data_IF_902135855737
#
_entry.id   IF_902135855737
#
_cell.length_a   1.000
_cell.length_b   1.000
_cell.length_c   1.000
_cell.angle_alpha   90.00
_cell.angle_beta   90.00
_cell.angle_gamma   90.00
#
_symmetry.space_group_name_H-M   'P 1'
#
loop_
_entity.id
_entity.type
_entity.pdbx_description
1 polymer ?
#
# COMPACT_ATOMS: atom_id res chain seq x y z
N UNK A 1 9.94 -37.86 6.89
CA UNK A 1 9.80 -36.56 6.37
C UNK A 1 8.74 -36.39 5.35
N UNK A 2 7.79 -35.58 5.99
CA UNK A 2 6.65 -35.23 5.10
C UNK A 2 6.46 -34.51 3.84
N UNK A 3 6.29 -34.90 2.60
CA UNK A 3 6.32 -34.12 1.65
C UNK A 3 5.65 -32.47 1.84
N UNK A 4 6.25 -31.08 1.46
CA UNK A 4 5.58 -29.98 1.73
C UNK A 4 4.04 -30.07 0.71
N UNK A 5 4.07 -30.93 -0.49
CA UNK A 5 2.97 -31.12 -1.38
C UNK A 5 1.46 -31.88 -0.82
N UNK A 6 2.41 -32.98 0.50
CA UNK A 6 1.09 -33.25 1.06
C UNK A 6 0.67 -32.39 2.40
N UNK A 7 1.24 -31.76 3.13
CA UNK A 7 1.24 -30.93 4.15
C UNK A 7 -0.08 -29.60 3.09
N UNK A 8 0.02 -29.17 2.54
CA UNK A 8 -0.53 -28.07 1.06
C UNK A 8 -2.12 -29.04 0.87
N UNK A 9 -1.90 -30.40 0.00
CA UNK A 9 -3.08 -30.95 0.00
C UNK A 9 -4.14 -31.21 0.68
N UNK A 10 -3.57 -31.83 2.12
CA UNK A 10 -4.05 -31.91 3.49
C UNK A 10 -4.94 -30.82 4.48
N UNK A 11 -3.80 -29.63 4.16
CA UNK A 11 -4.55 -28.19 4.31
C UNK A 11 -5.58 -27.93 3.65
N UNK A 12 -6.02 -27.90 2.08
CA UNK A 12 -6.61 -27.69 1.07
C UNK A 12 -8.08 -28.44 1.55
N UNK A 13 -7.72 -29.64 1.18
CA UNK A 13 -9.21 -30.53 2.03
C UNK A 13 -9.32 -30.62 3.25
N UNK A 14 -8.72 -30.50 4.20
CA UNK A 14 -9.43 -29.90 5.58
C UNK A 14 -10.34 -28.03 5.75
N UNK A 15 -9.82 -27.50 4.86
CA UNK A 15 -10.35 -26.33 4.60
C UNK A 15 -11.81 -26.38 4.10
N UNK A 16 -11.86 -27.31 2.79
CA UNK A 16 -12.93 -27.91 2.49
C UNK A 16 -14.27 -27.97 3.23
N UNK A 17 -14.04 -29.44 4.39
CA UNK A 17 -14.34 -29.73 5.29
C UNK A 17 -14.66 -28.70 6.87
N UNK A 18 -14.08 -27.62 7.11
CA UNK A 18 -14.20 -26.76 7.13
C UNK A 18 -15.17 -25.51 6.92
N UNK A 19 -15.16 -25.37 5.74
CA UNK A 19 -15.99 -24.48 4.97
C UNK A 19 -17.90 -24.97 5.54
N UNK A 20 -18.23 -26.11 5.69
CA UNK A 20 -19.53 -26.54 6.77
C UNK A 20 -19.45 -26.44 7.59
N UNK A 21 -19.03 -25.82 8.31
CA UNK A 21 -19.36 -24.90 9.64
C UNK A 21 -18.55 -23.86 9.96
N UNK A 22 -19.60 -22.84 9.65
CA UNK A 22 -18.42 -21.07 9.35
C UNK A 22 -18.17 -20.69 10.69
N UNK A 23 -18.86 -21.16 11.95
CA UNK A 23 -18.46 -20.51 13.29
C UNK A 23 -17.55 -20.71 13.88
N UNK A 24 -17.56 -22.66 13.44
CA UNK A 24 -16.15 -23.15 14.29
C UNK A 24 -15.07 -22.77 13.49
N UNK A 25 -14.78 -22.60 11.95
CA UNK A 25 -13.70 -21.46 11.34
C UNK A 25 -12.91 -21.02 11.68
N UNK A 26 -14.58 -19.74 12.17
CA UNK A 26 -13.76 -18.30 12.77
C UNK A 26 -13.63 -18.50 14.14
N UNK A 27 -13.99 -19.78 14.92
CA UNK A 27 -13.07 -19.53 15.92
C UNK A 27 -11.99 -20.24 16.04
N UNK A 28 -11.93 -21.14 15.20
CA UNK A 28 -10.51 -22.06 15.10
C UNK A 28 -9.13 -20.97 14.63
N UNK A 29 -10.13 -20.32 13.22
CA UNK A 29 -9.24 -19.17 12.80
C UNK A 29 -8.05 -18.05 13.28
N UNK A 30 -9.35 -17.49 14.71
CA UNK A 30 -9.04 -15.89 14.91
C UNK A 30 -8.06 -16.71 16.46
N UNK A 31 -8.18 -18.25 16.96
CA UNK A 31 -7.13 -18.68 17.42
C UNK A 31 -6.03 -18.82 17.08
N UNK A 32 -5.94 -19.65 15.80
CA UNK A 32 -4.44 -19.55 15.26
C UNK A 32 -3.81 -18.72 14.28
N UNK A 33 -4.41 -17.40 14.39
CA UNK A 33 -4.09 -16.27 13.81
C UNK A 33 -4.30 -15.19 14.33
N UNK A 34 -4.12 -14.82 15.80
CA UNK A 34 -4.34 -13.58 16.34
C UNK A 34 -3.72 -12.14 15.59
N UNK A 35 -4.53 -11.32 15.32
CA UNK A 35 -3.81 -10.18 14.98
C UNK A 35 -2.48 -9.63 14.47
N UNK A 36 -1.86 -10.10 15.95
CA UNK A 36 -0.17 -9.99 15.68
C UNK A 36 0.39 -10.48 15.43
N UNK A 37 -0.10 -12.15 15.04
CA UNK A 37 0.43 -12.84 13.89
C UNK A 37 0.21 -12.41 12.10
N UNK A 38 -1.25 -11.86 12.32
CA UNK A 38 -1.95 -11.89 10.41
C UNK A 38 -0.81 -10.47 10.24
N UNK A 39 -0.36 -9.36 11.38
CA UNK A 39 0.39 -8.41 10.61
C UNK A 39 1.60 -8.84 10.20
N UNK A 40 2.71 -9.79 11.60
CA UNK A 40 3.83 -10.26 10.47
C UNK A 40 3.37 -11.15 9.40
N UNK A 41 2.70 -11.69 9.09
CA UNK A 41 2.31 -12.60 7.52
C UNK A 41 1.92 -11.82 6.77
N UNK A 42 1.33 -10.42 6.81
CA UNK A 42 1.03 -9.65 5.81
C UNK A 42 2.52 -8.19 5.67
N UNK A 43 3.11 -8.51 4.66
CA UNK A 43 3.88 -7.14 4.16
C UNK A 43 4.07 -6.63 3.42
N UNK A 44 3.79 -5.13 3.78
CA UNK A 44 3.60 -4.08 3.13
C UNK A 44 4.64 -2.98 2.66
N UNK A 45 5.37 -2.65 1.49
CA UNK A 45 6.52 -2.19 1.26
C UNK A 45 5.56 -1.17 0.18
N UNK A 46 6.57 -0.26 -0.52
CA UNK A 46 6.59 0.90 -1.07
C UNK A 46 7.83 1.00 -1.53
N UNK A 47 8.14 0.58 -2.84
CA UNK A 47 9.12 0.62 -3.56
C UNK A 47 10.03 1.98 -3.80
N UNK A 48 10.81 2.45 -3.67
CA UNK A 48 10.99 3.82 -3.35
C UNK A 48 11.95 4.52 -4.49
N UNK A 49 11.62 4.07 -5.94
CA UNK A 49 11.84 4.53 -7.04
C UNK A 49 11.34 4.82 -7.98
N UNK A 50 9.98 4.92 -7.95
CA UNK A 50 8.59 5.04 -8.92
C UNK A 50 8.38 6.14 -8.29
N UNK A 51 7.68 7.21 -7.04
CA UNK A 51 7.17 8.11 -6.90
C UNK A 51 7.90 9.50 -7.74
N UNK A 52 7.05 10.34 -7.84
CA UNK A 52 7.42 11.79 -8.72
C UNK A 52 6.85 12.79 -8.55
N UNK A 53 7.52 14.07 -8.47
CA UNK A 53 6.51 15.38 -8.62
C UNK A 53 6.01 15.60 -9.81
N UNK A 54 4.88 15.38 -10.65
CA UNK A 54 4.78 15.90 -11.58
C UNK A 54 4.22 17.47 -11.71
N UNK A 55 4.87 18.17 -12.56
CA UNK A 55 4.40 19.82 -12.75
C UNK A 55 4.46 20.04 -14.19
N UNK A 56 2.91 20.45 -14.01
CA UNK A 56 1.69 20.57 -15.03
C UNK A 56 2.46 22.11 -15.73
N UNK A 57 3.02 22.38 -16.72
CA UNK A 57 2.97 24.22 -17.22
C UNK A 57 1.92 24.66 -17.80
N UNK A 58 1.04 24.02 -17.79
CA UNK A 58 -0.03 24.80 -18.49
C UNK A 58 -0.73 25.33 -17.56
N UNK A 59 -0.87 24.75 -16.09
CA UNK A 59 -1.52 25.18 -15.26
C UNK A 59 -0.64 25.44 -13.73
N UNK A 60 -0.26 26.62 -12.89
CA UNK A 60 0.64 25.59 -12.09
C UNK A 60 0.40 25.13 -11.39
N UNK A 61 -0.13 23.57 -12.01
CA UNK A 61 -0.34 22.82 -10.93
C UNK A 61 0.54 22.01 -11.09
N UNK A 62 0.67 20.52 -9.70
CA UNK A 62 1.79 20.09 -9.30
C UNK A 62 0.91 18.77 -9.25
N UNK A 63 1.18 17.62 -9.22
CA UNK A 63 0.96 16.24 -8.41
C UNK A 63 1.87 15.37 -7.97
N UNK A 64 1.64 14.65 -6.83
CA UNK A 64 2.23 13.63 -6.70
C UNK A 64 1.80 11.41 -7.24
N UNK A 65 2.53 11.75 -8.60
CA UNK A 65 2.36 10.56 -9.30
C UNK A 65 3.66 9.32 -8.91
N UNK A 66 3.17 8.10 -9.46
CA UNK A 66 4.07 7.02 -8.96
C UNK A 66 4.28 5.97 -7.81
N UNK A 67 3.37 6.62 -6.80
CA UNK A 67 3.60 6.07 -5.64
C UNK A 67 2.99 4.83 -6.10
N UNK A 68 3.34 3.66 -5.62
CA UNK A 68 2.79 2.12 -5.48
C UNK A 68 3.40 1.17 -4.38
N UNK A 69 1.96 1.00 -3.80
CA UNK A 69 2.30 -0.03 -2.40
C UNK A 69 2.14 -1.88 -3.06
N UNK A 70 3.56 -2.23 -2.63
CA UNK A 70 3.43 -3.66 -3.04
C UNK A 70 3.37 -4.36 -1.42
N UNK A 71 2.28 -5.41 -1.98
CA UNK A 71 1.72 -6.22 -0.65
C UNK A 71 1.29 -7.64 -0.92
N UNK A 72 2.07 -8.25 0.19
CA UNK A 72 2.38 -9.78 0.25
C UNK A 72 1.68 -10.29 1.11
N UNK A 73 0.27 -11.01 1.05
CA UNK A 73 -0.27 -11.87 2.02
C UNK A 73 0.37 -13.43 2.20
N UNK A 74 0.57 -13.43 3.30
CA UNK A 74 1.28 -15.11 3.17
C UNK A 74 -0.25 -15.67 4.23
N UNK A 75 -0.84 -14.58 4.69
CA UNK A 75 -2.05 -15.70 5.22
C UNK A 75 -2.61 -16.36 4.60
N UNK A 76 -3.39 -17.71 5.13
CA UNK A 76 -3.91 -19.02 4.26
C UNK A 76 -5.47 -18.54 4.29
N UNK A 77 -5.53 -16.82 4.21
CA UNK A 77 -6.95 -16.70 3.68
C UNK A 77 -6.95 -15.18 2.76
N UNK A 78 -8.01 -14.76 2.19
CA UNK A 78 -7.67 -13.95 1.69
C UNK A 78 -8.30 -12.43 2.14
N UNK A 79 -7.65 -11.38 2.21
CA UNK A 79 -8.03 -10.04 2.69
C UNK A 79 -8.39 -8.80 1.73
N UNK A 80 -9.13 -8.45 2.34
CA UNK A 80 -9.55 -6.98 1.46
C UNK A 80 -9.15 -5.75 2.62
N UNK A 81 -8.24 -5.39 1.43
CA UNK A 81 -7.01 -4.11 2.04
C UNK A 81 -7.49 -2.75 1.28
N UNK A 82 -7.46 -1.97 2.49
CA UNK A 82 -7.77 -0.50 2.10
C UNK A 82 -7.00 0.41 2.18
N UNK A 83 -6.19 1.16 1.64
CA UNK A 83 -5.51 2.66 1.89
C UNK A 83 -6.62 3.75 2.11
N UNK A 84 -6.76 4.31 3.67
CA UNK A 84 -7.27 5.57 3.69
C UNK A 84 -6.92 6.52 3.93
N UNK A 85 -5.48 6.31 4.14
CA UNK A 85 -4.44 7.48 4.47
C UNK A 85 -3.06 7.61 3.76
N UNK A 86 -2.86 8.74 3.42
CA UNK A 86 -1.27 8.87 2.84
C UNK A 86 -0.64 10.33 3.47
N UNK A 87 -0.21 10.48 3.89
CA UNK A 87 1.22 11.50 4.48
C UNK A 87 2.49 11.64 3.74
N UNK A 88 2.97 12.67 3.44
CA UNK A 88 4.01 12.84 3.07
C UNK A 88 4.63 13.87 3.82
N UNK A 89 5.97 13.72 5.01
CA UNK A 89 6.80 14.49 5.43
C UNK A 89 8.46 14.53 4.37
N UNK A 90 8.95 15.81 4.67
CA UNK A 90 10.23 16.70 4.20
C UNK A 90 11.02 16.81 5.39
N UNK A 91 12.22 16.64 5.75
CA UNK A 91 12.73 17.11 7.08
C UNK A 91 11.79 17.26 8.35
N UNK A 92 11.38 16.48 8.84
CA UNK A 92 10.26 16.48 9.58
C UNK A 92 9.07 17.28 9.51
N UNK A 93 9.22 18.11 8.98
CA UNK A 93 7.54 18.91 7.87
C UNK A 93 6.63 18.23 7.36
N UNK A 94 5.43 18.27 8.10
CA UNK A 94 4.21 17.65 7.03
C UNK A 94 4.26 18.46 5.85
N UNK A 95 4.18 17.47 4.59
CA UNK A 95 3.92 18.35 3.25
C UNK A 95 2.72 18.24 2.69
N UNK A 96 1.97 16.72 2.77
CA UNK A 96 1.10 15.91 2.38
C UNK A 96 0.36 15.42 3.10
N UNK A 97 -0.79 15.79 3.33
CA UNK A 97 -2.08 14.80 4.15
C UNK A 97 -3.39 14.78 3.36
N UNK A 98 -3.14 13.45 2.69
CA UNK A 98 -4.61 13.25 1.58
C UNK A 98 -4.92 11.99 2.09
N UNK A 99 -6.61 12.17 1.75
CA UNK A 99 -7.42 11.02 2.23
C UNK A 99 -7.89 10.30 1.10
N UNK A 100 -7.23 8.78 1.29
CA UNK A 100 -7.47 7.94 0.08
C UNK A 100 -8.92 6.97 0.36
N UNK A 101 -9.11 6.35 -0.46
CA UNK A 101 -10.13 5.14 -0.75
C UNK A 101 -9.75 4.27 -1.92
N UNK A 102 -8.87 3.34 -1.56
CA UNK A 102 -8.41 2.77 -2.25
C UNK A 102 -8.50 1.30 -2.00
N UNK A 103 -9.12 0.23 -2.60
CA UNK A 103 -9.92 -0.59 -2.17
C UNK A 103 -9.54 -1.88 -2.53
N UNK A 104 -8.69 -3.06 -2.56
CA UNK A 104 -8.19 -4.03 -3.02
C UNK A 104 -8.23 -5.76 -2.44
N UNK A 105 -8.70 -6.65 -3.17
CA UNK A 105 -8.75 -7.89 -2.42
C UNK A 105 -7.65 -8.49 -2.82
N UNK A 106 -6.80 -8.85 -1.70
CA UNK A 106 -5.23 -9.55 -1.90
C UNK A 106 -5.71 -11.18 -1.45
N UNK A 107 -5.71 -11.95 -2.21
CA UNK A 107 -5.85 -13.31 -1.85
C UNK A 107 -4.67 -14.43 -1.49
N UNK A 108 -5.54 -14.99 -1.16
CA UNK A 108 -4.44 -15.75 -0.39
C UNK A 108 -2.76 -16.61 -0.67
N UNK A 109 -1.85 -16.69 -0.19
CA UNK A 109 -0.60 -16.62 -0.67
C UNK A 109 -0.29 -15.75 -1.92
N UNK A 110 -0.81 -14.30 -2.40
CA UNK A 110 -0.63 -13.77 -3.04
C UNK A 110 0.17 -12.56 -2.67
N UNK A 111 0.19 -11.40 -3.93
CA UNK A 111 0.73 -10.74 -3.97
C UNK A 111 0.22 -9.69 -4.94
N UNK A 112 0.33 -8.33 -4.02
CA UNK A 112 -0.36 -7.35 -5.56
C UNK A 112 0.24 -5.97 -5.17
N UNK A 113 0.06 -5.31 -6.36
CA UNK A 113 0.55 -3.86 -6.81
C UNK A 113 -0.17 -3.14 -6.45
N UNK A 114 -0.31 -2.16 -6.08
CA UNK A 114 -1.72 -1.10 -5.26
C UNK A 114 -0.84 0.02 -5.86
N UNK A 115 -1.72 0.76 -6.84
CA UNK A 115 -0.98 2.10 -7.77
C UNK A 115 -1.81 3.41 -6.69
N UNK A 116 -0.99 3.94 -6.05
CA UNK A 116 -2.41 4.96 -5.65
C UNK A 116 -2.43 6.20 -6.22
N UNK A 117 -3.94 6.75 -6.81
CA UNK A 117 -4.26 7.52 -7.04
C UNK A 117 -3.32 8.51 -7.31
N UNK A 118 -3.57 9.76 -8.29
CA UNK A 118 -2.65 10.78 -8.41
C UNK A 118 -3.00 12.03 -7.37
N UNK A 119 -2.53 12.39 -6.55
CA UNK A 119 -2.45 13.61 -5.46
C UNK A 119 -2.37 14.81 -5.64
N UNK A 120 -3.42 15.87 -6.33
CA UNK A 120 -3.00 17.20 -6.66
C UNK A 120 -2.63 17.67 -5.33
N UNK A 121 -1.73 18.33 -5.88
CA UNK A 121 -1.00 19.24 -4.90
C UNK A 121 -1.71 20.64 -4.49
N UNK A 122 -1.56 21.51 -3.08
CA UNK A 122 -2.23 22.67 -3.15
C UNK A 122 -1.21 24.03 -3.82
N UNK A 123 -1.89 25.11 -3.73
CA UNK A 123 -0.61 26.04 -4.63
C UNK A 123 0.66 26.44 -3.67
N UNK A 124 0.28 25.99 -2.07
CA UNK A 124 1.57 26.51 -1.38
C UNK A 124 2.52 25.41 -1.98
N UNK A 125 1.83 24.25 -2.03
CA UNK A 125 3.15 22.70 -2.21
C UNK A 125 3.70 23.11 -3.24
N UNK A 126 2.79 22.96 -4.60
CA UNK A 126 3.10 23.63 -6.06
C UNK A 126 4.38 24.74 -5.69
N UNK A 127 4.29 25.57 -4.93
CA UNK A 127 5.61 26.43 -5.16
C UNK A 127 6.64 26.09 -4.70
N UNK A 128 6.71 25.39 -3.35
CA UNK A 128 7.56 24.70 -2.74
C UNK A 128 8.18 24.04 -3.77
N UNK A 129 7.44 23.01 -4.49
CA UNK A 129 7.80 21.93 -5.51
C UNK A 129 8.69 22.11 -6.63
N UNK A 130 8.10 23.74 -7.09
CA UNK A 130 8.87 24.20 -7.96
C UNK A 130 10.10 24.76 -7.81
N UNK A 131 10.68 25.20 -6.22
CA UNK A 131 11.74 25.43 -6.12
C UNK A 131 12.77 24.61 -6.20
N UNK A 132 12.59 23.20 -5.76
CA UNK A 132 12.99 21.59 -5.61
C UNK A 132 13.62 21.33 -7.03
N UNK A 133 13.38 22.05 -8.27
CA UNK A 133 13.50 21.64 -9.42
C UNK A 133 15.07 21.05 -9.58
N UNK A 134 14.95 19.45 -10.60
CA UNK A 134 16.23 18.88 -10.61
C UNK A 134 16.19 18.24 -9.41
N UNK A 135 15.95 18.15 -8.61
CA UNK A 135 16.38 17.40 -7.18
C UNK A 135 15.70 16.24 -6.95
N UNK A 136 16.44 15.42 -6.83
CA UNK A 136 16.30 13.77 -5.89
C UNK A 136 15.79 14.70 -4.17
N UNK A 137 14.73 14.31 -3.66
CA UNK A 137 14.23 14.94 -2.77
C UNK A 137 14.27 13.37 -1.43
N UNK A 138 14.64 13.42 -0.57
CA UNK A 138 14.13 12.22 0.39
C UNK A 138 13.10 12.51 1.19
N UNK A 139 12.05 11.73 0.67
CA UNK A 139 10.65 12.01 1.75
C UNK A 139 10.62 10.99 2.78
N UNK A 140 9.45 10.78 3.54
CA UNK A 140 9.03 10.03 4.37
C UNK A 140 7.42 10.06 4.04
N UNK A 141 7.15 8.86 3.04
CA UNK A 141 5.90 8.53 3.76
C UNK A 141 5.30 7.49 4.27
N UNK A 142 4.13 8.50 4.92
CA UNK A 142 2.58 7.83 6.28
C UNK A 142 2.38 6.84 5.23
N UNK A 143 2.19 5.63 5.51
CA UNK A 143 0.97 4.96 4.86
C UNK A 143 -0.14 4.07 6.07
N UNK A 144 -1.21 5.14 6.10
CA UNK A 144 -2.37 4.16 6.86
C UNK A 144 -3.45 3.04 5.88
N UNK A 145 -3.73 2.02 6.96
CA UNK A 145 -4.49 0.94 6.23
C UNK A 145 -5.28 0.23 7.08
N UNK A 146 -6.17 -0.04 6.11
CA UNK A 146 -7.49 -1.48 7.01
C UNK A 146 -7.46 -2.91 6.73
N UNK A 147 -7.04 -3.49 6.96
CA UNK A 147 -7.26 -4.58 6.49
C UNK A 147 -8.66 -5.27 6.82
N UNK A 148 -9.05 -6.63 6.48
CA UNK A 148 -11.04 -6.88 6.59
C UNK A 148 -10.11 -8.11 6.22
N UNK A 149 -10.68 -9.15 7.08
CA UNK A 149 -10.77 -10.63 6.51
C UNK A 149 -11.80 -11.31 7.24
N UNK A 150 -13.10 -12.64 7.08
CA UNK A 150 -14.01 -12.96 7.36
C UNK A 150 -13.98 -13.24 8.64
N UNK A 151 -12.84 -13.12 9.69
CA UNK A 151 -12.46 -13.26 10.86
C UNK A 151 -11.85 -12.48 12.02
N UNK A 152 -11.22 -11.27 11.49
CA UNK A 152 -10.50 -10.36 11.79
C UNK A 152 -10.46 -8.70 10.77
N UNK A 153 -10.81 -7.67 11.61
CA UNK A 153 -10.80 -6.35 11.39
C UNK A 153 -9.24 -5.49 12.04
N UNK A 154 -8.61 -5.07 11.84
CA UNK A 154 -7.43 -4.28 12.35
C UNK A 154 -6.46 -3.29 11.06
N UNK A 155 -6.29 -2.11 11.43
CA UNK A 155 -5.86 -1.20 10.98
C UNK A 155 -4.16 -0.79 11.68
N UNK A 156 -3.66 -0.37 10.98
CA UNK A 156 -2.15 -0.39 10.97
C UNK A 156 -1.52 0.76 9.64
N UNK A 157 -0.28 1.61 10.28
CA UNK A 157 0.10 2.35 9.62
C UNK A 157 2.01 2.37 9.49
N UNK A 158 2.78 2.16 8.80
CA UNK A 158 3.91 2.46 8.11
C UNK A 158 4.38 3.57 7.63
N UNK A 159 5.74 4.08 8.22
CA UNK A 159 7.09 5.09 7.51
C UNK A 159 7.96 4.17 6.60
N UNK A 160 7.64 4.44 5.58
CA UNK A 160 8.37 4.79 4.63
C UNK A 160 9.34 5.77 3.81
N UNK A 161 10.96 5.73 4.04
CA UNK A 161 11.76 6.28 3.63
C UNK A 161 11.61 6.07 1.82
N UNK A 162 11.85 7.29 1.00
CA UNK A 162 11.61 6.77 -0.67
C UNK A 162 12.34 8.54 -0.85
N UNK A 163 12.92 8.03 -2.17
CA UNK A 163 13.46 8.78 -3.11
C UNK A 163 12.25 9.65 -4.09
N UNK A 164 11.86 11.17 -4.15
CA UNK A 164 11.19 11.50 -5.24
C UNK A 164 12.36 12.38 -5.90
N UNK A 165 11.94 12.10 -7.36
CA UNK A 165 12.16 13.51 -8.42
C UNK A 165 11.28 13.97 -8.67
N UNK A 166 11.72 15.78 -9.09
CA UNK A 166 10.59 16.12 -9.44
C UNK A 166 10.90 16.41 -10.90
N UNK A 167 10.15 16.06 -11.97
CA UNK A 167 9.74 15.46 -13.40
C UNK A 167 8.89 17.12 -13.71
N UNK A 168 9.93 17.68 -14.65
CA UNK A 168 9.24 19.31 -15.28
C UNK A 168 9.28 18.47 -16.55
N UNK A 169 8.14 18.49 -16.84
CA UNK A 169 7.68 17.94 -17.92
C UNK A 169 8.12 19.01 -19.29
N UNK A 170 9.47 18.63 -19.73
CA UNK A 170 9.67 19.52 -21.39
C UNK A 170 8.76 19.28 -22.26
N UNK A 171 7.69 19.11 -22.40
CA UNK A 171 7.03 19.48 -23.49
C UNK A 171 7.98 20.02 -24.86
N UNK A 172 8.94 19.74 -24.85
CA UNK A 172 9.48 20.29 -26.42
C UNK A 172 9.34 18.81 -27.06
N UNK A 173 8.58 19.54 -28.26
CA UNK A 173 8.27 18.77 -29.15
C UNK A 173 6.51 19.15 -29.93
N UNK A 174 6.40 20.39 -30.13
CA UNK A 174 5.34 20.47 -30.97
C UNK A 174 5.46 21.72 -32.02
N UNK A 175 6.77 20.97 -32.72
CA UNK A 175 6.52 22.16 -33.95
C UNK A 175 6.27 21.38 -35.32
#
# INVERSE_FOLDING_TARGET
MTDPATIIATARMGWRLLAKMPWLTRVLLRRAFPISKCKKLLVVDVPGNRAHFELLRARPSAALSGVEVTLHNHLPFDLEFEIWRLTMNIDSSAVLDAVLNTRHIVLTTGGAQIPIPEISLSDRQVRWVDTLRDDSIRIQLGLHWRCTSAFHSWQDQQTFESLVYVNSDCTEGAR
#
